data_IF_252751825217
#
_entry.id   IF_252751825217
#
_cell.length_a   1.000
_cell.length_b   1.000
_cell.length_c   1.000
_cell.angle_alpha   90.00
_cell.angle_beta   90.00
_cell.angle_gamma   90.00
#
_symmetry.space_group_name_H-M   'P 1'
#
loop_
_entity.id
_entity.type
_entity.pdbx_description
1 polymer ?
#
# COMPACT_ATOMS: atom_id res chain seq x y z
N UNK A 1 26.61 12.60 22.26
CA UNK A 1 25.30 12.85 21.47
C UNK A 1 25.60 11.81 20.40
N UNK A 2 24.62 11.46 20.14
CA UNK A 2 23.96 10.05 18.96
C UNK A 2 23.89 10.93 17.28
N UNK A 3 24.94 10.34 16.64
CA UNK A 3 24.94 11.15 15.14
C UNK A 3 23.61 11.28 14.37
N UNK A 4 23.97 12.39 13.49
CA UNK A 4 22.55 12.49 12.89
C UNK A 4 22.21 10.66 11.92
N UNK A 5 22.97 10.07 11.69
CA UNK A 5 23.00 8.97 10.97
C UNK A 5 22.29 7.73 11.81
N UNK A 6 22.67 7.56 13.21
CA UNK A 6 22.33 7.10 14.24
C UNK A 6 20.54 7.50 14.70
N UNK A 7 20.28 8.62 14.33
CA UNK A 7 19.07 8.99 14.56
C UNK A 7 17.95 8.35 13.68
N UNK A 8 18.45 8.45 12.57
CA UNK A 8 18.23 8.42 10.80
C UNK A 8 17.53 6.68 11.12
N UNK A 9 18.45 5.92 11.31
CA UNK A 9 18.36 4.74 11.76
C UNK A 9 17.30 3.95 12.70
N UNK A 10 17.60 4.84 14.16
CA UNK A 10 16.63 4.12 15.34
C UNK A 10 15.09 4.54 14.70
N UNK A 11 14.62 5.94 13.66
CA UNK A 11 13.81 6.46 13.46
C UNK A 11 12.78 4.98 11.92
N UNK A 12 13.72 4.29 11.22
CA UNK A 12 13.06 3.75 10.60
C UNK A 12 13.11 1.87 11.35
N UNK A 13 14.04 2.17 12.01
CA UNK A 13 13.77 0.69 13.51
C UNK A 13 12.21 0.71 14.18
N UNK A 14 12.27 2.09 14.19
CA UNK A 14 10.84 1.87 15.27
C UNK A 14 9.60 2.19 14.33
N UNK A 15 9.66 2.44 13.04
CA UNK A 15 8.89 2.57 12.16
C UNK A 15 8.23 0.97 11.96
N UNK A 16 9.41 0.63 11.17
CA UNK A 16 9.39 -1.31 11.36
C UNK A 16 8.68 -2.09 12.41
N UNK A 17 9.53 -1.67 13.88
CA UNK A 17 8.76 -2.07 14.96
C UNK A 17 7.22 -1.84 15.14
N UNK A 18 6.81 -0.79 15.03
CA UNK A 18 5.53 -0.41 15.45
C UNK A 18 4.34 -0.63 13.65
N UNK A 19 5.03 -1.04 12.52
CA UNK A 19 4.10 -1.60 11.46
C UNK A 19 4.34 -3.29 11.47
N UNK A 20 5.46 -4.44 12.44
CA UNK A 20 5.60 -5.12 12.18
C UNK A 20 4.64 -5.81 13.85
N UNK A 21 5.18 -5.49 14.44
CA UNK A 21 4.13 -5.31 16.14
C UNK A 21 2.90 -5.95 16.12
N UNK A 22 1.33 -5.40 15.22
CA UNK A 22 0.54 -5.95 15.05
C UNK A 22 0.47 -7.17 13.96
N UNK A 23 0.77 -7.16 13.24
CA UNK A 23 1.29 -8.46 12.35
C UNK A 23 1.55 -9.89 13.19
N UNK A 24 2.61 -9.58 14.03
CA UNK A 24 3.52 -10.58 15.26
C UNK A 24 2.19 -10.49 15.73
N UNK A 25 1.40 -10.22 16.61
CA UNK A 25 0.45 -10.31 17.42
C UNK A 25 -0.46 -10.74 16.59
N UNK A 26 -1.30 -10.46 15.37
CA UNK A 26 -2.35 -11.52 15.09
C UNK A 26 -2.09 -12.43 14.55
N UNK A 27 -0.42 -12.64 14.08
CA UNK A 27 -0.43 -14.17 13.36
C UNK A 27 -0.07 -15.08 14.59
N UNK A 28 0.11 -14.21 15.77
CA UNK A 28 0.06 -15.22 17.51
C UNK A 28 -0.83 -15.49 17.78
N UNK A 29 -1.94 -14.78 17.37
CA UNK A 29 -2.78 -14.61 18.56
C UNK A 29 -3.92 -15.93 17.77
N UNK A 30 -4.18 -15.51 16.30
CA UNK A 30 -4.33 -16.97 15.36
C UNK A 30 -3.52 -18.48 15.81
N UNK A 31 -2.34 -18.39 15.17
CA UNK A 31 -1.40 -19.91 16.04
C UNK A 31 -1.75 -20.79 17.04
N UNK A 32 -2.49 -19.62 18.27
CA UNK A 32 -2.72 -19.90 19.52
C UNK A 32 -4.02 -20.32 20.11
N UNK A 33 -4.58 -20.18 18.92
CA UNK A 33 -6.41 -20.13 19.06
C UNK A 33 -7.14 -19.14 19.87
N UNK A 34 -6.46 -17.76 20.13
CA UNK A 34 -7.57 -16.64 20.77
C UNK A 34 -7.95 -15.89 20.17
N UNK A 35 -8.09 -15.91 18.82
CA UNK A 35 -9.07 -15.51 17.47
C UNK A 35 -9.25 -16.40 16.63
N UNK A 36 -10.56 -16.59 16.13
CA UNK A 36 -11.37 -17.06 15.29
C UNK A 36 -10.64 -16.41 13.69
N UNK A 37 -10.93 -17.28 12.57
CA UNK A 37 -10.98 -16.99 11.39
C UNK A 37 -11.02 -16.06 10.71
N UNK A 38 -12.55 -15.65 10.97
CA UNK A 38 -13.03 -14.09 10.80
C UNK A 38 -12.97 -13.04 11.52
N UNK A 39 -11.87 -12.82 12.09
CA UNK A 39 -11.09 -11.90 12.97
C UNK A 39 -10.32 -11.47 12.40
N UNK A 40 -9.49 -12.71 12.39
CA UNK A 40 -8.31 -12.79 11.69
C UNK A 40 -8.33 -12.45 10.21
N UNK A 41 -9.81 -12.65 9.58
CA UNK A 41 -9.44 -12.35 8.15
C UNK A 41 -9.43 -10.98 7.37
N UNK A 42 -10.68 -10.48 8.33
CA UNK A 42 -10.77 -9.20 8.35
C UNK A 42 -9.60 -8.09 9.27
N UNK A 43 -9.21 -7.94 10.36
CA UNK A 43 -7.83 -7.36 10.93
C UNK A 43 -6.63 -7.67 10.12
N UNK A 44 -6.70 -8.77 9.42
CA UNK A 44 -5.15 -8.45 8.48
C UNK A 44 -5.37 -7.70 7.11
N UNK A 45 -6.57 -7.34 6.69
CA UNK A 45 -7.18 -6.98 5.45
C UNK A 45 -7.35 -5.87 5.32
N UNK A 46 -7.54 -5.30 6.88
CA UNK A 46 -7.60 -3.75 7.55
C UNK A 46 -6.63 -3.47 7.96
N UNK A 47 -5.82 -3.97 8.17
CA UNK A 47 -4.34 -3.56 8.27
C UNK A 47 -3.56 -3.31 7.05
N UNK A 48 -3.80 -4.72 5.62
CA UNK A 48 -3.30 -4.38 4.71
C UNK A 48 -3.99 -3.21 3.57
N UNK A 49 -4.88 -2.46 3.97
CA UNK A 49 -5.47 -1.44 2.91
C UNK A 49 -5.28 -0.09 3.99
N UNK A 50 -4.81 -0.46 5.47
CA UNK A 50 -4.43 0.88 5.84
C UNK A 50 -2.96 1.36 5.63
N UNK A 51 -1.76 0.19 5.49
CA UNK A 51 -0.92 0.35 5.13
C UNK A 51 -0.60 0.84 3.77
N UNK A 52 -1.28 0.39 3.12
CA UNK A 52 -1.32 0.77 1.13
C UNK A 52 -2.47 2.08 1.12
N UNK A 53 -3.20 2.16 1.59
CA UNK A 53 -3.69 4.33 2.06
C UNK A 53 -2.53 4.96 2.33
N UNK A 54 -2.21 4.37 3.45
CA UNK A 54 -0.62 5.20 3.88
C UNK A 54 0.34 5.23 2.81
N UNK A 55 0.71 4.38 2.57
CA UNK A 55 2.02 4.33 1.34
C UNK A 55 0.90 5.45 0.02
N UNK A 56 0.05 5.24 -0.60
CA UNK A 56 -0.57 5.96 -1.16
C UNK A 56 -0.70 7.59 -1.13
N UNK A 57 -1.45 7.61 0.30
CA UNK A 57 -1.05 9.20 0.98
C UNK A 57 -0.06 10.33 0.54
N UNK A 58 1.43 9.33 1.09
CA UNK A 58 2.48 9.90 0.89
C UNK A 58 2.58 11.17 -0.06
N UNK A 59 2.23 10.72 -1.57
CA UNK A 59 3.01 11.66 -2.58
C UNK A 59 1.85 12.52 -2.78
N UNK A 60 0.35 12.51 -2.48
CA UNK A 60 -0.55 13.58 -2.28
C UNK A 60 -0.12 14.35 -1.02
N UNK A 61 0.49 14.25 -0.13
CA UNK A 61 0.47 15.36 1.34
C UNK A 61 1.89 15.23 0.76
N UNK A 62 2.81 15.51 0.20
CA UNK A 62 3.55 15.87 -0.09
C UNK A 62 3.40 17.25 -0.75
N UNK A 63 2.33 17.01 -2.11
CA UNK A 63 1.64 18.05 -3.27
C UNK A 63 1.39 19.05 -2.13
N UNK A 64 0.74 18.83 -1.07
CA UNK A 64 -0.51 19.68 -0.56
C UNK A 64 0.43 20.37 0.47
N UNK A 65 1.71 19.71 1.50
CA UNK A 65 2.43 20.68 2.49
C UNK A 65 3.82 20.56 1.99
N UNK A 66 4.38 20.85 0.82
CA UNK A 66 5.73 20.69 0.31
C UNK A 66 6.79 21.35 1.21
N UNK A 67 6.08 22.66 2.37
CA UNK A 67 7.15 23.02 3.32
C UNK A 67 7.43 22.28 4.21
N UNK A 68 6.71 20.96 4.75
CA UNK A 68 6.28 21.09 5.93
C UNK A 68 7.96 19.66 6.30
N UNK A 69 8.67 19.63 7.29
CA UNK A 69 9.16 18.67 7.72
C UNK A 69 8.83 17.20 7.72
N UNK A 70 7.55 17.08 8.29
CA UNK A 70 6.97 15.73 8.56
C UNK A 70 6.84 15.10 7.21
N UNK A 71 6.29 15.77 5.68
CA UNK A 71 6.09 15.44 4.55
C UNK A 71 7.13 14.60 3.51
N UNK A 72 8.59 15.55 4.54
CA UNK A 72 9.96 15.18 4.00
C UNK A 72 10.27 14.08 4.51
N UNK A 73 9.74 13.63 6.02
CA UNK A 73 10.14 12.27 6.65
C UNK A 73 9.71 11.01 6.16
N UNK A 74 8.12 11.68 5.89
CA UNK A 74 7.46 10.26 5.13
C UNK A 74 8.03 9.75 3.62
N UNK A 75 8.47 10.68 3.22
CA UNK A 75 8.62 10.34 1.50
C UNK A 75 9.66 8.89 1.75
N UNK A 76 10.79 9.22 1.93
CA UNK A 76 11.62 7.65 2.09
C UNK A 76 10.99 6.90 2.96
N UNK A 77 10.12 6.67 3.65
CA UNK A 77 9.44 5.79 4.47
C UNK A 77 8.19 5.23 3.64
N UNK A 78 8.04 5.45 2.66
CA UNK A 78 6.66 4.82 2.15
C UNK A 78 7.42 3.38 1.52
N UNK A 79 8.48 3.40 1.24
CA UNK A 79 8.60 1.88 0.88
C UNK A 79 8.28 1.01 2.11
N UNK A 80 8.57 1.30 3.46
CA UNK A 80 7.75 -0.21 4.53
C UNK A 80 6.69 0.08 4.43
N UNK A 81 5.87 1.39 4.79
CA UNK A 81 4.13 1.34 4.37
C UNK A 81 3.87 0.33 3.43
N UNK A 82 4.41 0.18 2.19
CA UNK A 82 3.76 -0.60 1.04
C UNK A 82 4.75 -2.03 1.21
N UNK A 83 5.44 -2.45 1.81
CA UNK A 83 6.15 -3.65 2.31
C UNK A 83 4.98 -4.14 3.25
N UNK A 84 5.08 -3.49 4.39
CA UNK A 84 3.85 -3.77 5.74
C UNK A 84 2.34 -3.89 4.75
N UNK A 85 2.07 -3.40 3.87
CA UNK A 85 0.72 -3.65 3.44
C UNK A 85 0.28 -4.90 2.42
N UNK A 86 1.96 -5.44 1.87
CA UNK A 86 1.76 -6.84 1.19
C UNK A 86 2.47 -7.81 2.72
N UNK A 87 2.94 -7.29 3.38
CA UNK A 87 2.65 -8.72 4.32
C UNK A 87 1.67 -8.56 5.00
N UNK A 88 0.67 -7.66 5.32
CA UNK A 88 -0.52 -7.80 6.27
C UNK A 88 -1.31 -9.01 5.46
N UNK A 89 -1.55 -8.70 3.29
CA UNK A 89 -2.12 -8.81 2.72
C UNK A 89 -1.89 -10.42 2.43
N UNK A 90 -0.18 -10.71 2.53
CA UNK A 90 0.09 -12.12 2.51
C UNK A 90 -0.76 -12.71 4.03
N UNK A 91 -0.15 -12.24 4.94
CA UNK A 91 -1.14 -13.24 5.78
C UNK A 91 -2.47 -13.38 5.99
N UNK A 92 -3.23 -12.37 5.34
CA UNK A 92 -4.38 -12.58 5.19
C UNK A 92 -4.79 -13.94 4.12
N UNK A 93 -4.13 -13.21 3.04
CA UNK A 93 -4.01 -14.93 1.62
C UNK A 93 -3.44 -16.47 2.60
N UNK A 94 -2.78 -16.08 3.56
CA UNK A 94 -2.55 -17.19 3.88
C UNK A 94 -3.33 -18.03 4.74
N UNK A 95 -3.82 -16.93 5.59
CA UNK A 95 -5.55 -17.88 6.69
C UNK A 95 -6.28 -17.99 6.22
N UNK A 96 -6.73 -17.64 4.44
CA UNK A 96 -7.72 -18.14 3.73
C UNK A 96 -7.36 -19.54 3.68
N UNK A 97 -6.21 -19.51 2.80
CA UNK A 97 -5.67 -20.77 2.16
C UNK A 97 -5.69 -21.96 3.08
N UNK A 98 -5.32 -21.76 4.53
CA UNK A 98 -4.83 -22.53 5.49
C UNK A 98 -6.66 -23.28 6.23
N UNK A 99 -7.57 -21.83 6.21
CA UNK A 99 -9.00 -22.39 6.36
C UNK A 99 -9.73 -23.02 5.46
N UNK A 100 -8.67 -22.92 4.39
CA UNK A 100 -9.66 -23.61 2.74
C UNK A 100 -9.52 -24.88 2.76
N UNK A 101 -7.83 -25.51 2.91
CA UNK A 101 -7.38 -26.42 3.25
C UNK A 101 -7.46 -27.73 1.85
N UNK A 102 -8.60 -27.11 1.14
CA UNK A 102 -8.54 -28.03 -0.76
C UNK A 102 -8.19 -27.09 -1.97
N UNK A 103 -7.00 -27.59 -2.39
CA UNK A 103 -6.69 -26.26 -3.95
C UNK A 103 -7.35 -26.42 -4.83
N UNK A 104 -8.76 -27.32 -5.26
CA UNK A 104 -9.66 -27.74 -6.16
C UNK A 104 -10.65 -26.60 -5.33
N UNK A 105 -10.79 -26.76 -4.51
CA UNK A 105 -12.06 -25.78 -3.86
C UNK A 105 -11.79 -24.42 -4.31
N UNK A 106 -10.03 -23.69 -3.54
CA UNK A 106 -9.32 -22.56 -3.59
C UNK A 106 -9.45 -22.07 -5.30
N UNK A 107 -8.97 -22.46 -6.10
CA UNK A 107 -9.40 -22.32 -7.67
C UNK A 107 -10.96 -22.44 -7.99
N UNK A 108 -11.23 -23.39 -7.96
CA UNK A 108 -13.04 -23.16 -7.84
C UNK A 108 -13.78 -22.11 -7.81
N UNK A 109 -13.58 -21.71 -6.04
CA UNK A 109 -14.07 -20.16 -5.85
C UNK A 109 -13.06 -19.13 -5.71
N UNK A 110 -11.90 -19.10 -6.47
CA UNK A 110 -10.93 -18.20 -6.56
C UNK A 110 -11.81 -17.34 -8.00
N UNK A 111 -12.33 -17.92 -8.75
CA UNK A 111 -13.12 -17.66 -10.04
C UNK A 111 -14.35 -16.27 -10.04
N UNK A 112 -14.56 -16.85 -8.37
CA UNK A 112 -16.03 -15.46 -8.22
C UNK A 112 -15.24 -14.55 -7.99
N UNK A 113 -16.47 -12.87 -8.87
CA UNK A 113 -15.53 -11.73 -8.71
C UNK A 113 -14.92 -11.24 -7.53
N UNK A 114 -15.61 -11.32 -6.66
CA UNK A 114 -15.10 -10.70 -5.24
C UNK A 114 -13.52 -11.80 -4.70
N UNK A 115 -13.17 -12.80 -4.96
CA UNK A 115 -12.01 -13.46 -4.89
C UNK A 115 -10.67 -13.46 -5.77
N UNK A 116 -11.74 -13.40 -7.38
CA UNK A 116 -10.66 -13.17 -8.08
C UNK A 116 -9.69 -11.64 -8.35
N UNK A 117 -10.63 -10.41 -7.69
CA UNK A 117 -10.20 -9.62 -7.70
C UNK A 117 -9.48 -9.14 -6.81
N UNK A 118 -9.21 -9.64 -5.62
CA UNK A 118 -8.26 -10.18 -4.56
C UNK A 118 -6.99 -10.81 -4.76
N UNK A 119 -7.07 -12.21 -5.63
CA UNK A 119 -5.67 -12.48 -6.05
C UNK A 119 -5.16 -11.76 -7.15
N UNK A 120 -5.58 -11.30 -7.68
CA UNK A 120 -5.61 -10.17 -9.04
C UNK A 120 -4.15 -8.98 -8.33
N UNK A 121 -5.16 -8.75 -7.32
CA UNK A 121 -4.17 -7.31 -6.58
C UNK A 121 -3.08 -8.29 -5.58
N UNK A 122 -3.07 -9.26 -5.61
CA UNK A 122 -2.25 -10.06 -4.40
C UNK A 122 -1.07 -10.67 -5.42
N UNK A 123 -1.23 -10.85 -6.77
CA UNK A 123 -0.57 -11.03 -7.74
C UNK A 123 0.23 -9.72 -8.15
N UNK A 124 -0.51 -8.14 -7.97
CA UNK A 124 0.48 -7.36 -8.58
C UNK A 124 1.48 -6.69 -6.93
N UNK A 125 0.89 -7.33 -6.01
CA UNK A 125 1.66 -7.06 -5.05
C UNK A 125 3.21 -7.35 -4.83
N UNK A 126 2.78 -8.59 -5.23
CA UNK A 126 3.89 -9.73 -4.86
C UNK A 126 5.60 -9.07 -5.83
N UNK A 127 5.71 -8.96 -7.75
CA UNK A 127 6.56 -8.31 -7.47
C UNK A 127 6.86 -6.51 -7.09
N UNK A 128 6.27 -5.76 -6.53
CA UNK A 128 6.55 -4.69 -5.82
C UNK A 128 6.72 -4.94 -4.70
N UNK A 129 6.77 -6.01 -3.73
CA UNK A 129 7.25 -6.18 -2.66
C UNK A 129 8.89 -6.72 -3.29
N UNK A 130 8.94 -7.38 -3.72
CA UNK A 130 10.31 -8.58 -4.31
C UNK A 130 11.35 -7.14 -4.33
N UNK A 131 10.65 -6.00 -5.82
CA UNK A 131 11.44 -4.84 -5.90
C UNK A 131 11.58 -4.30 -5.22
N UNK A 132 10.95 -3.91 -3.88
CA UNK A 132 10.83 -2.76 -2.92
C UNK A 132 12.57 -2.82 -2.00
N UNK A 133 13.56 -2.86 -2.99
CA UNK A 133 14.91 -2.69 -2.43
C UNK A 133 15.85 -1.78 -2.97
N UNK A 134 16.70 -1.48 -2.50
CA UNK A 134 17.99 -0.57 -3.32
C UNK A 134 18.42 -1.71 -4.06
N UNK A 135 18.77 -3.05 -4.56
CA UNK A 135 19.17 -3.46 -5.38
C UNK A 135 18.61 -3.38 -6.71
N UNK A 136 17.13 -3.84 -6.45
CA UNK A 136 16.37 -3.67 -7.56
C UNK A 136 16.59 -2.31 -8.30
N UNK A 137 15.90 -1.04 -7.59
CA UNK A 137 15.82 0.61 -7.98
C UNK A 137 16.88 0.63 -8.73
N UNK A 138 17.90 0.09 -8.73
CA UNK A 138 19.91 0.32 -9.47
C UNK A 138 19.83 -0.66 -10.54
N UNK A 139 19.08 -1.74 -9.89
CA UNK A 139 19.00 -2.70 -11.54
C UNK A 139 17.73 -2.28 -12.57
N UNK A 140 16.74 -2.04 -12.04
CA UNK A 140 15.52 -1.87 -13.44
C UNK A 140 15.66 -0.20 -13.51
N UNK A 141 16.43 0.79 -12.63
CA UNK A 141 16.14 2.23 -13.40
C UNK A 141 14.72 2.49 -13.14
N UNK A 142 15.07 2.66 -14.98
CA UNK A 142 13.50 3.24 -14.91
C UNK A 142 12.29 2.37 -15.37
N UNK A 143 12.39 1.35 -15.44
CA UNK A 143 11.66 0.29 -15.57
C UNK A 143 11.02 -0.16 -13.66
N UNK A 144 11.84 0.37 -12.80
CA UNK A 144 11.51 0.14 -11.62
C UNK A 144 10.26 0.63 -11.45
N UNK A 145 10.28 2.60 -12.03
CA UNK A 145 9.07 3.64 -11.74
C UNK A 145 7.84 3.18 -12.77
N UNK A 146 8.23 2.61 -14.06
CA UNK A 146 7.23 1.81 -14.30
C UNK A 146 6.14 0.68 -13.49
N UNK A 147 6.82 -0.03 -13.78
CA UNK A 147 6.24 -1.17 -12.25
C UNK A 147 5.59 -0.99 -11.27
N UNK A 148 6.07 0.08 -10.55
CA UNK A 148 5.69 0.53 -9.02
C UNK A 148 3.98 1.64 -9.38
N UNK A 149 4.18 1.90 -10.92
CA UNK A 149 3.14 2.30 -10.57
C UNK A 149 1.81 2.00 -10.98
N UNK A 150 1.90 0.02 -11.19
CA UNK A 150 0.83 -0.58 -11.28
C UNK A 150 0.29 -0.66 -9.87
N UNK A 151 0.98 -0.35 -8.44
CA UNK A 151 0.14 -0.43 -7.38
C UNK A 151 -0.95 0.35 -7.50
N UNK A 152 -0.98 1.64 -8.44
CA UNK A 152 -2.61 1.80 -8.31
C UNK A 152 -3.48 0.87 -8.98
N UNK A 153 -3.40 0.07 -10.20
CA UNK A 153 -4.61 -1.28 -10.38
C UNK A 153 -4.68 -1.73 -9.07
N UNK A 154 -3.39 -2.29 -8.36
CA UNK A 154 -3.71 -3.34 -7.31
C UNK A 154 -4.54 -2.54 -5.85
N UNK A 155 -4.55 -1.20 -6.48
CA UNK A 155 -5.60 -0.49 -4.91
C UNK A 155 -6.79 -0.40 -5.57
N UNK A 156 -7.05 -0.34 -7.16
CA UNK A 156 -8.27 -0.56 -7.34
C UNK A 156 -9.05 -2.18 -7.21
N UNK A 157 -7.94 -2.69 -7.14
CA UNK A 157 -8.97 -4.06 -7.49
C UNK A 157 -8.82 -4.82 -5.75
N UNK A 158 -7.88 -4.47 -4.63
CA UNK A 158 -8.34 -4.61 -3.46
C UNK A 158 -9.64 -4.13 -2.95
N UNK A 159 -10.17 -2.69 -3.51
CA UNK A 159 -11.21 -1.89 -3.25
C UNK A 159 -12.44 -2.89 -3.73
N UNK A 160 -11.65 -3.34 -4.98
CA UNK A 160 -12.85 -3.79 -5.53
C UNK A 160 -13.57 -5.19 -4.88
N UNK A 161 -12.38 -5.95 -4.26
CA UNK A 161 -12.11 -7.15 -3.67
C UNK A 161 -13.10 -7.04 -2.50
N UNK A 162 -12.62 -5.67 -1.25
CA UNK A 162 -13.51 -5.31 -0.23
C UNK A 162 -14.42 -5.25 -0.90
N UNK A 163 -15.33 -4.32 -1.30
CA UNK A 163 -16.96 -4.06 -1.70
C UNK A 163 -17.59 -5.55 -2.10
N UNK A 164 -16.83 -5.94 -2.89
CA UNK A 164 -17.34 -7.77 -3.37
C UNK A 164 -17.30 -8.60 -2.32
N UNK A 165 -16.60 -8.36 -1.49
CA UNK A 165 -16.65 -9.99 -0.50
C UNK A 165 -17.40 -9.18 1.02
N UNK A 166 -17.43 -8.07 1.23
CA UNK A 166 -17.92 -7.44 2.58
C UNK A 166 -19.69 -7.86 2.39
N UNK A 167 -19.95 -8.31 3.55
CA UNK A 167 -21.79 -8.21 4.09
C UNK A 167 -21.99 -6.49 4.14
N UNK A 168 -20.92 -5.74 4.34
CA UNK A 168 -21.52 -4.44 4.54
C UNK A 168 -20.23 -3.47 3.82
N UNK A 169 -20.18 -3.05 2.56
CA UNK A 169 -19.16 -2.14 1.73
C UNK A 169 -19.30 -0.81 2.00
N UNK A 170 -20.33 -0.43 2.89
CA UNK A 170 -19.96 1.12 3.44
C UNK A 170 -18.55 1.98 4.01
N UNK A 171 -18.08 0.89 4.95
CA UNK A 171 -16.64 1.28 5.32
C UNK A 171 -15.37 1.23 4.02
N UNK A 172 -15.68 0.10 3.31
CA UNK A 172 -15.13 0.26 1.52
C UNK A 172 -15.15 1.39 1.23
N UNK A 173 -16.61 1.64 0.34
CA UNK A 173 -16.69 3.08 0.09
C UNK A 173 -15.91 4.32 0.43
N UNK A 174 -16.05 4.02 2.29
CA UNK A 174 -15.92 5.49 2.53
C UNK A 174 -14.15 5.60 2.57
N UNK A 175 -13.33 4.60 2.72
CA UNK A 175 -11.59 4.55 2.26
C UNK A 175 -11.29 4.65 1.04
N UNK A 176 -12.54 3.76 -0.12
CA UNK A 176 -12.17 4.37 -1.48
C UNK A 176 -12.12 5.40 -1.99
N UNK A 177 -13.42 6.48 -1.52
CA UNK A 177 -13.67 7.83 -1.11
C UNK A 177 -12.59 8.84 -1.00
N UNK A 178 -12.05 8.61 0.25
CA UNK A 178 -10.97 9.23 0.92
C UNK A 178 -9.66 9.46 0.10
N UNK A 179 -9.31 7.84 -0.52
CA UNK A 179 -8.09 7.67 -1.60
C UNK A 179 -7.91 8.50 -2.79
N UNK A 180 -9.73 7.84 -3.00
CA UNK A 180 -9.91 8.78 -4.54
C UNK A 180 -9.27 10.56 -4.25
N UNK A 181 -10.26 11.37 -3.08
CA UNK A 181 -10.08 12.54 -3.43
C UNK A 181 -8.18 13.03 -2.94
N UNK A 182 -7.53 12.21 -2.05
CA UNK A 182 -6.08 12.16 -2.01
C UNK A 182 -5.41 12.63 -3.44
N UNK A 183 -5.72 10.96 -4.22
CA UNK A 183 -5.13 11.33 -5.73
C UNK A 183 -5.50 12.01 -6.54
N UNK A 184 -6.85 12.46 -6.43
CA UNK A 184 -7.35 13.87 -7.60
C UNK A 184 -6.66 15.05 -7.19
N UNK A 185 -6.28 15.26 -5.92
CA UNK A 185 -5.51 16.81 -5.12
C UNK A 185 -4.16 16.51 -6.01
N UNK A 186 -3.40 15.10 -6.18
CA UNK A 186 -2.06 14.91 -6.58
C UNK A 186 -2.16 15.22 -7.96
N UNK A 187 -3.34 15.09 -9.13
CA UNK A 187 -3.32 15.02 -10.11
C UNK A 187 -3.47 16.68 -10.54
N UNK A 188 -4.54 17.16 -9.83
CA UNK A 188 -4.50 18.66 -9.52
C UNK A 188 -2.90 19.43 -9.87
N UNK A 189 -2.59 19.01 -8.82
CA UNK A 189 -1.65 19.71 -8.56
C UNK A 189 -0.12 19.56 -9.70
N UNK A 190 -0.27 18.11 -10.45
CA UNK A 190 0.46 17.76 -11.35
C UNK A 190 -0.32 18.25 -12.80
N UNK A 191 -0.87 18.63 -12.72
CA UNK A 191 -1.79 19.59 -13.97
C UNK A 191 -1.92 20.90 -13.87
N UNK A 192 -1.63 21.64 -13.01
CA UNK A 192 -0.93 22.80 -12.33
C UNK A 192 -0.04 23.11 -12.77
N UNK A 193 1.55 22.50 -12.45
CA UNK A 193 2.75 22.53 -12.62
C UNK A 193 2.57 22.75 -14.08
N UNK A 194 1.99 21.85 -14.95
CA UNK A 194 2.49 21.55 -16.64
C UNK A 194 1.85 22.69 -17.53
N UNK A 195 0.64 23.63 -16.91
CA UNK A 195 0.54 25.03 -17.30
C UNK A 195 1.46 26.11 -17.02
N UNK A 196 1.84 25.90 -15.84
CA UNK A 196 2.92 27.12 -15.16
C UNK A 196 4.34 27.12 -16.21
N UNK A 197 4.66 25.77 -17.30
CA UNK A 197 6.05 25.81 -17.12
C UNK A 197 5.44 26.15 -19.17
N UNK A 198 4.49 25.85 -19.57
CA UNK A 198 3.71 25.89 -20.70
C UNK A 198 3.50 27.90 -21.00
N UNK A 199 3.17 28.80 -20.22
CA UNK A 199 3.03 30.00 -20.04
C UNK A 199 3.93 30.36 -19.77
N UNK A 200 4.83 30.17 -19.36
CA UNK A 200 6.33 30.80 -18.86
C UNK A 200 7.02 31.01 -20.06
N UNK A 201 6.19 32.40 -21.19
CA UNK A 201 7.09 32.18 -22.43
C UNK A 201 8.60 32.79 -22.47
N UNK A 202 9.16 32.16 -23.76
CA UNK A 202 10.51 32.45 -24.09
C UNK A 202 11.14 33.83 -23.26
N UNK A 203 12.43 33.89 -23.04
CA UNK A 203 13.50 34.97 -22.15
C UNK A 203 13.90 35.10 -22.89
N UNK A 204 13.63 35.65 -24.26
CA UNK A 204 14.81 36.70 -25.50
C UNK A 204 13.66 37.68 -25.61
N UNK A 205 14.06 38.54 -25.54
CA UNK A 205 13.75 39.95 -26.49
C UNK A 205 14.86 39.43 -27.20
N UNK A 206 14.29 40.71 -28.55
CA UNK A 206 15.44 40.60 -29.72
C UNK A 206 16.19 42.36 -29.68
#
# INVERSE_FOLDING_TARGET
>A
MPSKLAKARDSYLLLAALLAAPWCWLAFAYLTGRTFYGEMVHASGDWAVWCLMAALAVSPLRSLFPRRAWTAWLLPRRRYLGVAAFAYALLHAAVYVLRQGDLPRILAEGLAAGLLTGWLAFAIFVPLALTSNDGSVRRLGRAWKRLHRIVYAAAVLTFAHWVLTAFDPTTAYLHATVLAGLESVRLVAWARRGRSVATGGSPFPH
#
